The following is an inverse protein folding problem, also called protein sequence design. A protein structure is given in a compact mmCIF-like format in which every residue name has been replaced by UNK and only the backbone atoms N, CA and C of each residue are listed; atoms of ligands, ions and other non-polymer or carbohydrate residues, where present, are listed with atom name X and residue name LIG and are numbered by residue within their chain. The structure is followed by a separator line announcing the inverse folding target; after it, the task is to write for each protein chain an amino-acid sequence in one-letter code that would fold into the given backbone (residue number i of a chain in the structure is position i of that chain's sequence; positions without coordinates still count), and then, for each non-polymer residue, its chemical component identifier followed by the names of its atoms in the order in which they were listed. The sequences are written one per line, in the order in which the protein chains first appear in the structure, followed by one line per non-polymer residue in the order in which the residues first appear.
data_IF_300061878451
#
_entry.id   IF_300061878451
#
_cell.length_a   1.000
_cell.length_b   1.000
_cell.length_c   1.000
_cell.angle_alpha   90.00
_cell.angle_beta   90.00
_cell.angle_gamma   90.00
#
_symmetry.space_group_name_H-M   'P 1'
#
loop_
_entity.id
_entity.type
_entity.pdbx_description
1 polymer ?
#
# COMPACT_ATOMS: atom_id res chain seq x y z
N UNK A 1 8.81 -1.83 -10.24
CA UNK A 1 8.86 -2.28 -8.81
C UNK A 1 10.13 -3.03 -8.29
N UNK A 2 10.14 -3.41 -7.60
CA UNK A 2 11.00 -4.37 -6.51
C UNK A 2 10.66 -5.44 -6.00
N UNK A 3 11.95 -6.57 -6.03
CA UNK A 3 10.90 -7.71 -5.62
C UNK A 3 12.39 -8.36 -4.62
N UNK A 4 12.08 -8.76 -3.63
CA UNK A 4 12.90 -9.64 -2.66
C UNK A 4 12.79 -10.86 -2.35
N UNK A 5 13.73 -11.51 -3.25
CA UNK A 5 13.50 -13.65 -2.91
C UNK A 5 13.84 -13.78 -2.35
N UNK A 6 13.63 -15.09 -1.58
CA UNK A 6 13.91 -15.58 -0.40
C UNK A 6 15.31 -16.15 -0.87
N UNK A 7 16.08 -16.95 0.05
CA UNK A 7 17.41 -17.15 -0.18
C UNK A 7 17.13 -18.94 -0.99
N UNK A 8 17.74 -19.40 -1.48
CA UNK A 8 17.47 -20.55 -2.15
C UNK A 8 16.39 -20.45 -2.94
N UNK A 9 16.27 -19.47 -3.91
CA UNK A 9 15.00 -19.00 -4.41
C UNK A 9 14.82 -20.17 -5.81
N UNK A 10 13.82 -20.71 -6.01
CA UNK A 10 13.29 -22.06 -7.02
C UNK A 10 11.88 -21.82 -7.44
N UNK A 11 12.15 -21.53 -8.62
CA UNK A 11 10.91 -21.23 -9.63
C UNK A 11 10.16 -21.65 -9.87
N UNK A 12 10.31 -23.48 -9.22
CA UNK A 12 9.49 -24.63 -9.60
C UNK A 12 8.16 -24.27 -8.35
N UNK A 13 8.63 -23.78 -7.02
CA UNK A 13 7.52 -24.04 -5.99
C UNK A 13 6.75 -22.32 -5.95
N UNK A 14 5.87 -22.52 -5.29
CA UNK A 14 5.42 -21.07 -4.72
C UNK A 14 5.40 -20.65 -3.61
N UNK A 15 5.23 -19.35 -3.24
CA UNK A 15 5.68 -18.56 -2.03
C UNK A 15 4.48 -17.82 -2.09
N UNK A 16 4.49 -17.45 -0.59
CA UNK A 16 3.53 -16.51 0.16
C UNK A 16 4.26 -14.95 -0.43
N UNK A 17 3.68 -14.20 -0.34
CA UNK A 17 3.79 -12.82 -0.88
C UNK A 17 3.80 -12.04 -0.05
N UNK A 18 4.66 -10.97 0.26
CA UNK A 18 3.80 -9.83 1.13
C UNK A 18 4.11 -8.16 -0.03
N UNK A 19 3.31 -7.45 0.15
CA UNK A 19 3.42 -6.21 -0.78
C UNK A 19 3.27 -5.35 0.31
N UNK A 20 4.54 -4.74 -0.14
CA UNK A 20 4.52 -3.19 0.74
C UNK A 20 4.46 -1.93 0.24
N UNK A 21 3.58 -1.51 0.86
CA UNK A 21 3.03 -0.26 0.01
C UNK A 21 3.15 1.19 0.91
N UNK A 22 3.64 2.05 0.55
CA UNK A 22 3.21 3.63 1.42
C UNK A 22 2.41 4.25 0.12
N UNK A 23 2.46 4.25 -0.49
CA UNK A 23 1.78 4.62 -1.84
C UNK A 23 1.40 6.39 -1.56
N UNK A 24 1.79 7.14 -0.66
CA UNK A 24 1.19 8.57 -0.82
C UNK A 24 2.01 8.98 -1.56
N UNK A 25 1.71 11.02 -1.60
CA UNK A 25 2.40 12.09 -2.13
C UNK A 25 3.87 12.03 -1.81
N UNK A 26 4.47 11.97 -3.11
CA UNK A 26 5.64 11.80 -3.04
C UNK A 26 6.64 10.88 -2.52
N UNK A 27 6.15 9.76 -2.37
CA UNK A 27 6.39 8.56 -2.04
C UNK A 27 7.45 7.87 -2.93
N UNK A 28 8.79 7.23 -2.76
CA UNK A 28 9.57 6.87 -3.85
C UNK A 28 10.53 5.37 -3.17
N UNK A 29 10.11 4.29 -3.06
CA UNK A 29 10.09 3.19 -2.67
C UNK A 29 11.32 2.53 -3.80
N UNK A 30 11.12 2.71 -4.91
CA UNK A 30 11.56 1.99 -5.85
C UNK A 30 12.91 2.56 -6.68
N UNK A 31 14.03 2.45 -6.37
CA UNK A 31 15.32 3.16 -6.86
C UNK A 31 16.12 2.21 -7.23
N UNK A 32 17.42 2.29 -8.38
CA UNK A 32 18.63 1.57 -8.71
C UNK A 32 19.60 1.97 -7.87
N UNK A 33 19.41 1.89 -7.26
CA UNK A 33 20.34 1.95 -5.94
C UNK A 33 20.83 0.71 -5.21
N UNK A 34 22.32 0.31 -4.87
CA UNK A 34 22.24 -1.33 -4.21
C UNK A 34 21.82 -0.51 -2.30
N UNK A 35 20.88 -1.77 -2.02
CA UNK A 35 19.97 -1.64 -0.89
C UNK A 35 18.96 -0.57 -0.78
N UNK A 36 18.97 0.37 -1.45
CA UNK A 36 17.97 1.76 -1.44
C UNK A 36 16.64 0.85 -0.83
N UNK A 37 16.08 1.85 0.34
CA UNK A 37 14.53 1.34 0.80
C UNK A 37 14.64 -0.17 1.37
N UNK A 38 15.82 -0.85 1.36
CA UNK A 38 16.06 -2.36 1.95
C UNK A 38 15.51 -2.10 3.00
N UNK A 39 14.69 -2.73 3.81
CA UNK A 39 14.00 -2.40 5.26
C UNK A 39 14.59 -4.31 5.52
N UNK A 40 15.45 -3.96 7.02
CA UNK A 40 16.17 -5.12 7.69
C UNK A 40 14.77 -5.76 7.89
N UNK A 41 13.69 -5.78 7.91
CA UNK A 41 12.23 -6.70 8.34
C UNK A 41 11.86 -7.47 6.89
N UNK A 42 12.15 -6.68 5.87
CA UNK A 42 11.78 -7.16 3.70
C UNK A 42 13.07 -7.98 4.07
N UNK A 43 14.37 -8.22 4.32
CA UNK A 43 15.45 -9.17 3.93
C UNK A 43 14.90 -10.21 5.36
N UNK A 44 14.86 -9.81 6.35
CA UNK A 44 14.15 -10.82 7.38
C UNK A 44 13.12 -12.01 6.84
N UNK A 45 12.38 -11.51 6.11
CA UNK A 45 10.89 -12.19 5.76
C UNK A 45 11.42 -13.06 4.23
N UNK A 46 12.29 -12.50 3.59
CA UNK A 46 12.97 -12.89 2.43
C UNK A 46 13.43 -14.55 3.10
N UNK A 47 14.42 -13.96 4.01
CA UNK A 47 15.13 -15.58 4.81
C UNK A 47 13.60 -16.61 5.33
N UNK A 48 13.05 -15.84 5.83
CA UNK A 48 11.70 -16.59 5.75
C UNK A 48 10.67 -17.37 5.24
N UNK A 49 10.93 -17.24 4.06
CA UNK A 49 10.51 -17.76 2.77
C UNK A 49 9.63 -17.11 1.80
N UNK A 50 9.19 -15.79 2.29
CA UNK A 50 8.10 -14.89 1.61
C UNK A 50 9.19 -14.21 0.37
N UNK A 51 8.28 -13.79 -0.79
CA UNK A 51 8.39 -12.78 -1.63
C UNK A 51 8.00 -11.45 -0.98
N UNK A 52 8.45 -10.31 -1.09
CA UNK A 52 8.46 -8.99 -0.82
C UNK A 52 8.65 -8.65 -2.34
N UNK A 53 7.05 -7.48 -2.62
CA UNK A 53 6.67 -6.58 -3.60
C UNK A 53 6.25 -5.47 -3.00
N UNK A 54 7.64 -4.89 -4.40
CA UNK A 54 7.00 -3.00 -3.78
C UNK A 54 6.73 -1.86 -5.39
N UNK A 55 6.06 -1.59 -5.44
CA UNK A 55 5.53 -1.06 -6.67
C UNK A 55 5.70 0.68 -6.37
N UNK A 56 6.00 1.57 -7.04
CA UNK A 56 5.38 3.01 -6.93
C UNK A 56 4.26 3.58 -7.58
N UNK A 57 3.66 4.03 -7.51
CA UNK A 57 2.38 4.18 -7.90
C UNK A 57 2.41 5.83 -8.26
N UNK A 58 1.06 6.44 -9.23
CA UNK A 58 0.87 7.59 -9.42
C UNK A 58 0.74 8.18 -8.06
N UNK A 59 1.17 9.44 -8.08
CA UNK A 59 1.30 10.41 -7.02
C UNK A 59 3.31 10.07 -6.33
N UNK A 60 3.26 9.50 -7.02
CA UNK A 60 4.99 9.27 -6.80
C UNK A 60 5.92 10.17 -7.52
N UNK A 61 7.07 10.79 -6.96
CA UNK A 61 7.65 11.78 -7.13
C UNK A 61 8.76 11.35 -8.43
N UNK A 62 9.72 12.02 -9.30
CA UNK A 62 10.29 11.99 -10.37
C UNK A 62 10.07 11.49 -11.56
N UNK A 63 8.53 11.75 -11.72
CA UNK A 63 7.87 10.77 -13.11
C UNK A 63 7.08 11.40 -13.77
N UNK A 64 8.01 13.02 -13.96
CA UNK A 64 6.77 14.26 -13.95
C UNK A 64 5.43 14.92 -13.51
N UNK A 65 5.00 15.85 -13.72
CA UNK A 65 3.74 16.59 -12.81
C UNK A 65 2.56 15.61 -12.76
N UNK A 66 2.32 14.91 -14.43
CA UNK A 66 1.05 14.97 -14.50
C UNK A 66 0.92 13.29 -13.98
N UNK A 67 2.36 12.48 -13.42
CA UNK A 67 2.12 11.28 -12.51
C UNK A 67 1.79 11.76 -11.14
N UNK A 68 2.31 12.69 -10.62
CA UNK A 68 2.58 13.55 -9.22
C UNK A 68 1.44 14.02 -8.90
N UNK A 69 0.50 14.61 -9.69
CA UNK A 69 -0.82 15.06 -9.09
C UNK A 69 -1.53 14.20 -9.77
N UNK A 70 -1.46 12.79 -9.95
CA UNK A 70 -2.86 12.16 -10.62
C UNK A 70 -3.48 11.85 -9.35
N UNK A 71 -3.35 12.14 -7.91
CA UNK A 71 -3.99 11.69 -7.21
C UNK A 71 -4.43 12.85 -6.24
N UNK A 72 -4.57 14.13 -6.78
CA UNK A 72 -4.90 15.40 -6.11
C UNK A 72 -6.48 15.47 -6.02
N UNK A 73 -7.43 15.71 -4.87
CA UNK A 73 -8.34 15.68 -4.61
C UNK A 73 -8.99 14.36 -3.95
N UNK A 74 -8.27 13.13 -4.37
CA UNK A 74 -9.54 11.71 -4.32
C UNK A 74 -7.59 10.73 -3.88
N UNK A 75 -6.83 10.99 -2.90
CA UNK A 75 -5.92 10.11 -2.40
C UNK A 75 -6.67 8.44 -2.07
N UNK A 76 -5.51 7.77 -2.30
CA UNK A 76 -5.83 6.39 -1.97
C UNK A 76 -6.58 5.45 -3.60
N UNK A 77 -7.02 6.70 -3.95
CA UNK A 77 -8.06 5.76 -5.37
C UNK A 77 -7.20 5.27 -6.91
N UNK A 78 -6.21 6.07 -7.04
CA UNK A 78 -5.28 6.34 -8.35
C UNK A 78 -4.11 5.69 -7.99
N UNK A 79 -3.87 5.40 -6.79
CA UNK A 79 -2.54 4.89 -5.87
C UNK A 79 -3.07 3.12 -5.63
N UNK A 80 -4.68 2.67 -5.27
CA UNK A 80 -4.89 1.43 -5.40
C UNK A 80 -5.09 0.93 -6.96
N UNK A 81 -5.40 1.50 -7.88
CA UNK A 81 -5.52 1.00 -9.02
C UNK A 81 -4.16 0.92 -9.30
N UNK A 82 -3.36 1.64 -9.04
CA UNK A 82 -2.03 1.50 -9.54
C UNK A 82 -1.02 0.06 -9.20
N UNK A 83 -1.41 -0.12 -7.30
CA UNK A 83 -0.93 -1.34 -6.79
C UNK A 83 -1.77 -2.29 -7.32
N UNK A 84 -2.93 -2.62 -7.71
CA UNK A 84 -4.16 -3.26 -8.22
C UNK A 84 -3.15 -4.28 -9.85
N UNK A 85 -2.24 -3.11 -10.43
CA UNK A 85 -1.92 -3.44 -11.37
C UNK A 85 -0.50 -4.12 -11.29
N UNK A 86 -0.17 -4.00 -10.01
CA UNK A 86 1.08 -4.39 -9.63
C UNK A 86 0.57 -6.37 -9.38
N UNK A 87 -0.42 -6.19 -8.53
CA UNK A 87 -0.99 -7.55 -7.71
C UNK A 87 -1.58 -8.58 -9.01
N UNK A 88 -1.67 -7.70 -10.39
CA UNK A 88 -2.05 -8.36 -11.08
C UNK A 88 -0.69 -9.14 -11.95
N UNK A 89 0.48 -8.60 -11.94
CA UNK A 89 1.75 -8.75 -12.23
C UNK A 89 2.09 -10.10 -11.50
N UNK A 90 2.22 -9.59 -10.02
CA UNK A 90 2.51 -10.76 -9.32
C UNK A 90 1.35 -12.33 -9.58
N UNK A 91 0.57 -11.95 -10.12
CA UNK A 91 -0.24 -13.50 -9.89
C UNK A 91 -0.26 -13.74 -11.31
N UNK A 92 0.31 -13.34 -12.19
CA UNK A 92 0.63 -14.00 -13.45
C UNK A 92 2.10 -14.82 -12.97
N UNK A 93 3.09 -14.40 -12.29
CA UNK A 93 3.99 -15.51 -11.86
C UNK A 93 3.72 -16.86 -11.34
N UNK A 94 4.37 -17.81 -12.16
CA UNK A 94 4.17 -19.05 -11.56
C UNK A 94 4.70 -19.14 -9.75
N UNK A 95 5.73 -18.73 -9.70
CA UNK A 95 6.16 -18.74 -8.13
C UNK A 95 5.50 -17.81 -7.47
N UNK A 96 4.74 -17.34 -7.57
CA UNK A 96 3.84 -16.66 -6.21
C UNK A 96 2.38 -17.46 -6.27
N UNK A 97 2.72 -17.65 -4.88
CA UNK A 97 1.06 -18.09 -4.26
C UNK A 97 -0.31 -16.90 -4.21
N UNK A 98 -1.10 -17.43 -5.11
CA UNK A 98 -2.18 -16.58 -5.15
C UNK A 98 -2.77 -15.93 -3.75
N UNK A 99 -3.43 -17.33 -3.45
CA UNK A 99 -3.97 -17.53 -2.36
C UNK A 99 -3.35 -17.40 -0.88
N UNK A 100 -2.19 -16.58 -0.63
CA UNK A 100 -0.88 -16.76 0.45
C UNK A 100 -0.61 -14.71 -0.27
N UNK A 101 -1.71 -13.90 -0.52
CA UNK A 101 -0.80 -12.75 -0.20
C UNK A 101 -1.50 -11.61 0.41
N UNK A 102 -0.34 -11.14 1.14
CA UNK A 102 -0.78 -10.11 2.92
C UNK A 102 0.07 -8.76 2.11
N UNK A 103 -0.65 -7.31 2.79
CA UNK A 103 -0.21 -6.10 2.69
C UNK A 103 0.10 -5.50 3.72
N UNK A 104 1.25 -4.79 3.86
CA UNK A 104 1.93 -3.94 4.78
C UNK A 104 2.58 -2.34 4.63
N UNK A 105 2.25 -1.43 5.45
CA UNK A 105 1.93 -0.37 5.05
C UNK A 105 1.99 0.73 6.16
N UNK A 106 2.66 1.51 6.72
CA UNK A 106 3.18 2.23 7.68
C UNK A 106 2.56 3.43 7.52
N UNK A 107 1.78 4.75 8.14
CA UNK A 107 1.26 5.95 8.18
C UNK A 107 0.13 5.89 7.27
N UNK A 108 0.47 6.89 6.02
CA UNK A 108 -0.05 6.79 4.66
C UNK A 108 -0.37 5.36 4.24
N UNK A 109 0.39 4.55 4.25
CA UNK A 109 0.72 3.07 3.76
C UNK A 109 -0.06 2.26 5.12
N UNK A 110 -0.27 2.71 6.45
CA UNK A 110 -1.16 2.02 6.86
C UNK A 110 -2.70 1.95 6.47
N UNK A 111 -2.96 3.91 5.67
CA UNK A 111 -4.10 4.07 4.97
C UNK A 111 -4.41 2.93 3.66
N UNK A 112 -3.13 2.91 3.29
CA UNK A 112 -3.33 2.36 1.64
C UNK A 112 -3.28 0.52 1.90
N UNK A 113 -3.21 -0.13 2.90
CA UNK A 113 -3.10 -1.48 3.44
C UNK A 113 -4.45 -1.14 3.87
N UNK A 114 -5.47 -0.84 4.54
CA UNK A 114 -6.84 -0.96 4.72
C UNK A 114 -7.68 -0.83 3.80
N UNK A 115 -7.36 0.25 3.28
CA UNK A 115 -8.10 0.59 1.85
C UNK A 115 -8.13 -1.01 0.65
N UNK A 116 -6.92 -1.63 0.68
CA UNK A 116 -6.48 -2.08 0.09
C UNK A 116 -7.45 -3.18 -0.11
N UNK A 117 -7.09 -3.92 1.42
CA UNK A 117 -8.20 -5.06 1.96
C UNK A 117 -9.22 -5.04 1.72
N UNK A 118 -10.36 -3.72 2.12
CA UNK A 118 -11.44 -3.69 2.48
C UNK A 118 -12.13 -3.74 0.79
N UNK A 119 -11.19 -2.94 0.13
CA UNK A 119 -11.84 -3.00 -1.61
C UNK A 119 -12.05 -4.21 -2.15
N UNK A 120 -10.67 -5.16 -1.90
CA UNK A 120 -10.09 -6.06 -2.75
C UNK A 120 -10.06 -7.28 -1.68
N UNK A 121 -10.86 -7.52 -0.88
CA UNK A 121 -11.13 -8.33 0.05
C UNK A 121 -10.74 -10.15 -0.36
N UNK A 122 -10.75 -10.23 -1.63
CA UNK A 122 -10.78 -12.02 -2.35
C UNK A 122 -9.39 -11.72 -2.16
N UNK A 123 -8.37 -10.69 -2.58
CA UNK A 123 -7.17 -10.56 -3.03
C UNK A 123 -5.98 -10.63 -1.66
N UNK A 124 -5.89 -9.86 -0.67
CA UNK A 124 -5.58 -9.59 0.56
C UNK A 124 -6.24 -10.63 1.47
N UNK A 125 -5.73 -11.72 2.10
CA UNK A 125 -5.79 -12.43 2.84
C UNK A 125 -5.60 -12.10 4.57
N UNK A 126 -4.12 -11.36 4.47
CA UNK A 126 -3.78 -10.48 5.71
C UNK A 126 -2.91 -9.28 5.65
N UNK A 127 -3.25 -8.07 6.61
CA UNK A 127 -2.89 -6.68 6.32
C UNK A 127 -1.98 -6.53 7.69
N UNK A 128 -0.85 -5.65 7.58
CA UNK A 128 -0.51 -5.14 9.05
C UNK A 128 -0.60 -3.82 8.89
N UNK A 129 -1.39 -3.04 9.04
CA UNK A 129 -1.76 -1.06 9.03
C UNK A 129 -1.16 -0.61 10.56
N UNK A 130 0.15 -0.30 10.36
CA UNK A 130 0.59 0.84 11.27
C UNK A 130 0.56 2.22 11.46
N UNK A 131 -0.22 2.99 12.02
CA UNK A 131 -0.46 4.39 12.28
C UNK A 131 -0.94 4.95 10.92
N UNK A 132 -2.58 4.01 10.60
CA UNK A 132 -3.35 4.32 9.84
C UNK A 132 -4.17 5.92 9.38
N UNK A 133 -3.64 6.93 8.86
CA UNK A 133 -5.15 7.86 8.75
C UNK A 133 -6.33 6.90 8.50
N UNK A 134 -7.86 6.65 9.47
CA UNK A 134 -8.62 6.46 8.92
C UNK A 134 -9.92 6.98 8.16
N UNK A 135 -9.62 8.86 8.58
CA UNK A 135 -10.40 9.41 7.38
C UNK A 135 -9.74 10.84 7.73
N UNK A 136 -9.45 11.05 6.08
CA UNK A 136 -8.73 12.45 6.21
C UNK A 136 -8.98 13.87 6.82
N UNK A 137 -10.50 13.83 6.88
CA UNK A 137 -10.72 14.65 7.79
C UNK A 137 -10.73 15.27 9.18
N UNK A 138 -10.10 14.18 9.78
CA UNK A 138 -9.49 14.12 11.03
C UNK A 138 -8.05 14.77 11.45
N UNK A 139 -7.24 14.55 10.40
CA UNK A 139 -6.43 14.58 9.77
C UNK A 139 -5.36 16.29 9.58
N UNK A 140 -4.10 16.33 10.04
CA UNK A 140 -3.84 17.51 10.23
C UNK A 140 -3.53 18.54 8.96
N UNK A 141 -4.17 19.89 8.92
CA UNK A 141 -4.68 20.70 8.17
C UNK A 141 -3.82 20.68 6.69
N UNK A 142 -2.51 21.10 7.87
CA UNK A 142 -0.84 20.99 6.38
C UNK A 142 -0.67 19.93 5.51
N UNK A 143 -1.53 18.66 6.13
CA UNK A 143 -1.49 17.73 5.37
C UNK A 143 -2.47 17.55 4.42
N UNK A 144 -3.92 17.12 4.97
CA UNK A 144 -4.66 16.95 4.27
C UNK A 144 -5.29 17.96 3.26
N UNK A 145 -5.78 19.40 3.35
CA UNK A 145 -6.04 20.05 2.83
C UNK A 145 -4.72 20.27 1.48
N UNK A 146 -3.12 20.06 1.65
CA UNK A 146 -2.54 20.29 0.98
C UNK A 146 -2.92 19.17 -0.80
N UNK A 147 -3.10 18.18 0.03
CA UNK A 147 -3.68 17.12 -1.10
C UNK A 147 -5.06 16.35 -1.21
N UNK A 148 -5.89 16.97 -0.63
CA UNK A 148 -7.63 16.77 -0.43
C UNK A 148 -7.87 18.55 -0.98
N UNK A 149 -7.55 19.34 -0.76
CA UNK A 149 -8.22 20.71 -0.61
C UNK A 149 -9.49 20.55 0.97
N UNK A 150 -10.23 21.51 1.27
CA UNK A 150 -10.76 21.46 2.26
C UNK A 150 -11.96 20.61 1.84
N UNK A 151 -12.25 20.20 3.53
CA UNK A 151 -13.71 19.36 3.46
C UNK A 151 -15.11 19.56 2.56
N UNK A 152 -14.87 21.23 3.13
CA UNK A 152 -15.85 21.91 1.85
C UNK A 152 -16.03 21.94 0.59
N UNK A 153 -14.90 22.24 -0.02
CA UNK A 153 -14.60 22.08 -1.43
C UNK A 153 -14.51 21.21 -1.90
N UNK A 154 -14.19 19.91 -1.06
CA UNK A 154 -14.13 18.57 -1.90
C UNK A 154 -14.79 17.60 -0.87
N UNK A 155 -16.40 17.56 -0.52
CA UNK A 155 -16.79 16.58 0.59
C UNK A 155 -16.64 15.15 0.05
N UNK A 156 -17.26 15.24 -1.45
CA UNK A 156 -16.85 13.98 -2.27
C UNK A 156 -15.56 12.79 -1.74
N UNK A 157 -14.16 13.47 -2.32
CA UNK A 157 -13.51 13.09 -2.38
C UNK A 157 -12.69 12.50 -1.21
N UNK A 158 -13.40 13.41 0.07
CA UNK A 158 -13.57 12.92 1.56
C UNK A 158 -14.38 11.68 2.18
N UNK A 159 -14.93 11.70 1.16
CA UNK A 159 -16.17 10.64 1.44
C UNK A 159 -15.89 9.76 1.20
N UNK A 160 -15.48 9.23 -0.12
CA UNK A 160 -14.46 8.19 -1.06
C UNK A 160 -13.66 7.62 -0.60
N UNK A 161 -12.79 8.43 0.55
CA UNK A 161 -11.48 8.15 1.20
C UNK A 161 -11.62 7.42 2.37
N UNK A 162 -12.87 7.84 3.56
CA UNK A 162 -12.96 7.33 4.54
C UNK A 162 -13.14 5.48 4.55
N UNK A 163 -12.32 5.21 5.30
CA UNK A 163 -11.88 3.61 5.76
C UNK A 163 -13.64 3.58 6.76
N UNK A 164 -14.29 4.19 6.82
CA UNK A 164 -14.99 3.90 7.94
C UNK A 164 -16.13 3.16 7.14
N UNK A 165 -16.90 4.05 6.35
CA UNK A 165 -17.82 3.29 5.94
C UNK A 165 -17.59 1.87 4.67
N UNK A 166 -16.18 1.28 4.68
CA UNK A 166 -15.60 0.14 4.38
C UNK A 166 -15.23 -1.05 5.02
N UNK A 167 -15.03 -0.43 6.45
CA UNK A 167 -14.96 -1.26 7.73
C UNK A 167 -15.84 -2.77 7.32
N UNK A 168 -17.15 -2.69 7.12
CA UNK A 168 -17.53 -4.26 6.62
C UNK A 168 -17.28 -4.77 5.79
N UNK A 169 -16.61 -4.67 5.12
CA UNK A 169 -16.76 -5.29 3.64
C UNK A 169 -14.70 -6.15 3.85
N UNK A 170 -14.50 -5.77 5.12
CA UNK A 170 -13.22 -6.62 5.57
C UNK A 170 -13.47 -8.08 5.94
N UNK A 171 -12.88 -8.90 5.02
CA UNK A 171 -12.84 -10.03 4.90
C UNK A 171 -11.43 -11.08 5.47
N UNK A 172 -10.27 -10.45 5.18
CA UNK A 172 -9.38 -11.11 5.61
C UNK A 172 -8.76 -10.76 7.27
N UNK A 173 -7.47 -11.16 7.34
CA UNK A 173 -7.77 -10.90 8.89
C UNK A 173 -6.37 -9.23 9.29
N UNK A 174 -6.79 -8.43 9.82
CA UNK A 174 -6.24 -7.10 9.89
C UNK A 174 -5.72 -7.17 11.17
N UNK A 175 -4.37 -6.62 11.17
CA UNK A 175 -3.46 -5.91 12.66
C UNK A 175 -4.06 -4.62 12.29
N UNK A 176 -3.76 -3.77 13.34
CA UNK A 176 -3.70 -2.41 13.16
C UNK A 176 -2.79 -2.08 14.49
N UNK A 177 -1.61 -1.55 14.40
CA UNK A 177 -0.64 -0.88 15.11
C UNK A 177 -0.78 0.82 15.37
N UNK A 178 -1.33 1.58 16.40
CA UNK A 178 -1.38 2.79 16.26
C UNK A 178 -0.48 3.03 17.82
N UNK A 179 -0.43 4.25 18.25
CA UNK A 179 0.08 4.99 19.41
C UNK A 179 -0.81 4.95 20.40
N UNK A 180 -1.05 5.24 21.33
CA UNK A 180 -1.56 5.45 22.62
C UNK A 180 -2.46 6.79 22.38
N UNK A 181 -1.15 8.03 22.08
CA UNK A 181 -1.73 9.16 22.17
C UNK A 181 -1.63 9.72 20.72
N UNK A 182 -1.68 9.04 19.50
CA UNK A 182 -1.65 9.58 18.22
C UNK A 182 -2.97 9.97 17.35
#
# INVERSE_FOLDING_TARGET
YRMVKPVGFDATKKYPTVVYVYGGPHAHNVDARWHYCSRSWETYMAQKGYLLFIIDNRGSEHRGKAFEQATFRHLGQEEMKDQMKGVEYLQSLPYVDKDRIGVHGWSFGGFMTISLMTNYPDVFKVGVAGGPVIDWKWYEVMYGERYMDTPQTNPEGYAQTSLLAKAKDLKGKLQIIQGLND
#
